data_IF_113928208156
#
_entry.id   IF_113928208156
#
_cell.length_a   1.000
_cell.length_b   1.000
_cell.length_c   1.000
_cell.angle_alpha   90.00
_cell.angle_beta   90.00
_cell.angle_gamma   90.00
#
_symmetry.space_group_name_H-M   'P 1'
#
loop_
_entity.id
_entity.type
_entity.pdbx_description
1 polymer ?
#
# COMPACT_ATOMS: atom_id res chain seq x y z
N UNK A 1 -18.75 59.38 -15.52
CA UNK A 1 -18.97 58.26 -16.00
C UNK A 1 -17.85 58.45 -17.44
N UNK A 2 -17.38 57.21 -17.99
CA UNK A 2 -15.98 57.16 -18.61
C UNK A 2 -14.67 57.36 -17.91
N UNK A 3 -13.90 55.99 -18.14
CA UNK A 3 -13.87 54.75 -18.45
C UNK A 3 -12.62 54.27 -17.70
N UNK A 4 -13.04 53.25 -16.73
CA UNK A 4 -12.33 52.35 -16.29
C UNK A 4 -11.94 51.22 -16.96
N UNK A 5 -10.59 51.00 -18.19
CA UNK A 5 -10.21 50.33 -19.19
C UNK A 5 -8.70 50.47 -19.28
N UNK A 6 -8.08 49.93 -18.13
CA UNK A 6 -6.29 49.69 -18.93
C UNK A 6 -5.81 48.93 -16.84
N UNK A 7 -6.41 48.11 -16.77
CA UNK A 7 -5.65 46.90 -16.17
C UNK A 7 -5.98 45.36 -16.82
N UNK A 8 -5.02 45.38 -17.68
CA UNK A 8 -4.93 43.86 -18.57
C UNK A 8 -3.68 44.30 -19.22
N UNK A 9 -2.66 44.42 -18.96
CA UNK A 9 -1.55 43.98 -19.28
C UNK A 9 -0.22 44.21 -19.06
N UNK A 10 0.53 43.43 -18.08
CA UNK A 10 1.63 42.51 -17.23
C UNK A 10 1.89 41.62 -16.19
N UNK A 11 1.38 40.07 -16.58
CA UNK A 11 1.90 39.31 -16.28
C UNK A 11 2.11 38.19 -17.22
N UNK A 12 3.13 38.69 -17.57
CA UNK A 12 3.67 37.52 -18.94
C UNK A 12 4.65 36.94 -18.08
N UNK A 13 4.41 35.77 -17.74
CA UNK A 13 5.23 34.68 -17.84
C UNK A 13 6.81 34.71 -17.32
N UNK A 14 7.16 33.96 -16.23
CA UNK A 14 8.10 33.89 -16.03
C UNK A 14 8.46 31.95 -15.74
N UNK A 15 8.65 31.79 -16.73
CA UNK A 15 9.05 30.08 -17.43
C UNK A 15 10.70 29.56 -16.61
N UNK A 16 10.81 28.80 -15.83
CA UNK A 16 11.57 28.08 -15.84
C UNK A 16 13.02 27.72 -15.37
N UNK A 17 13.54 27.46 -14.62
CA UNK A 17 14.92 26.31 -14.39
C UNK A 17 15.53 26.83 -13.51
N UNK A 18 16.07 26.01 -12.75
CA UNK A 18 17.62 25.18 -12.06
C UNK A 18 17.02 24.23 -11.08
N UNK A 19 17.20 22.75 -11.71
CA UNK A 19 17.30 21.64 -11.22
C UNK A 19 19.17 21.46 -12.39
N UNK A 20 20.34 21.74 -11.69
CA UNK A 20 20.93 20.75 -11.40
C UNK A 20 22.40 21.21 -10.72
N UNK A 21 23.42 19.86 -10.72
CA UNK A 21 24.58 20.35 -10.06
C UNK A 21 24.63 20.06 -8.66
N UNK A 22 25.27 18.99 -7.92
CA UNK A 22 26.43 18.13 -8.62
C UNK A 22 26.74 16.56 -7.57
N UNK A 23 26.89 15.52 -8.34
CA UNK A 23 27.23 14.27 -7.74
C UNK A 23 28.18 14.20 -6.97
N UNK A 24 28.81 14.28 -6.00
CA UNK A 24 30.02 13.93 -5.41
C UNK A 24 30.26 12.27 -4.91
N UNK A 25 30.63 11.54 -5.83
CA UNK A 25 31.71 10.80 -5.26
C UNK A 25 31.63 9.42 -4.71
N UNK A 26 31.42 8.48 -5.59
CA UNK A 26 32.31 7.42 -5.48
C UNK A 26 32.14 6.07 -6.44
N UNK A 27 32.76 6.24 -7.28
CA UNK A 27 33.03 5.32 -8.57
C UNK A 27 33.67 4.01 -8.16
N UNK A 28 32.41 3.46 -7.44
CA UNK A 28 33.10 1.56 -7.45
C UNK A 28 33.42 1.00 -8.56
N UNK A 29 34.23 0.62 -8.92
CA UNK A 29 34.89 0.03 -10.28
C UNK A 29 33.60 -1.57 -9.92
N UNK A 30 33.13 -2.01 -11.08
CA UNK A 30 32.53 -3.08 -11.14
C UNK A 30 33.60 -3.57 -12.12
N UNK A 31 34.52 -4.73 -11.83
CA UNK A 31 34.87 -5.26 -12.73
C UNK A 31 34.14 -6.41 -13.34
N UNK A 32 34.07 -6.05 -14.53
CA UNK A 32 32.60 -6.86 -15.38
C UNK A 32 33.87 -7.52 -16.15
N UNK A 33 34.11 -8.75 -15.45
CA UNK A 33 34.97 -10.16 -16.40
C UNK A 33 33.98 -10.72 -17.32
N UNK A 34 34.00 -9.79 -18.69
CA UNK A 34 33.17 -10.81 -19.54
C UNK A 34 34.36 -12.24 -19.99
N UNK A 35 33.41 -13.36 -19.85
CA UNK A 35 33.68 -14.76 -20.40
C UNK A 35 32.86 -15.11 -21.02
N UNK A 36 33.34 -14.72 -22.59
CA UNK A 36 33.02 -15.62 -23.79
C UNK A 36 31.87 -16.45 -23.82
N UNK A 37 30.63 -17.13 -24.48
CA UNK A 37 30.11 -18.55 -24.81
C UNK A 37 30.85 -19.09 -25.69
N UNK A 38 31.44 -20.41 -25.70
CA UNK A 38 31.44 -20.98 -26.86
C UNK A 38 31.91 -22.82 -26.43
N UNK A 39 30.84 -23.52 -26.57
CA UNK A 39 30.96 -25.22 -26.68
C UNK A 39 31.50 -26.09 -26.31
N UNK A 40 30.98 -27.18 -26.11
CA UNK A 40 31.55 -28.89 -26.06
C UNK A 40 31.70 -28.77 -24.71
N UNK A 41 30.80 -30.11 -24.52
CA UNK A 41 30.68 -31.60 -24.36
C UNK A 41 29.44 -32.33 -23.55
N UNK A 42 28.97 -32.88 -23.77
CA UNK A 42 28.61 -34.35 -23.30
C UNK A 42 28.95 -35.09 -22.49
N UNK A 43 28.91 -35.74 -21.21
CA UNK A 43 29.12 -37.01 -20.72
C UNK A 43 28.31 -36.68 -19.54
N UNK A 44 27.52 -38.34 -19.63
CA UNK A 44 26.71 -38.69 -18.19
C UNK A 44 28.13 -39.57 -17.36
N UNK A 45 27.55 -39.51 -16.04
CA UNK A 45 27.46 -40.99 -15.33
C UNK A 45 27.04 -40.45 -13.70
N UNK A 46 26.54 -41.21 -13.48
CA UNK A 46 25.71 -42.08 -12.46
C UNK A 46 26.26 -41.21 -10.97
N UNK A 47 25.40 -41.01 -9.82
CA UNK A 47 25.45 -40.65 -8.53
C UNK A 47 25.35 -42.65 -7.47
N UNK A 48 25.81 -42.54 -7.30
CA UNK A 48 25.86 -43.91 -6.40
C UNK A 48 26.80 -42.78 -4.88
N UNK A 49 26.06 -43.00 -3.58
CA UNK A 49 26.37 -43.26 -2.24
C UNK A 49 27.75 -43.24 -1.84
N UNK A 50 26.97 -42.35 -0.64
CA UNK A 50 27.96 -43.31 0.61
C UNK A 50 29.66 -42.61 0.79
N UNK A 51 29.60 -41.78 2.07
CA UNK A 51 30.60 -42.11 3.00
C UNK A 51 32.40 -41.63 3.11
N UNK A 52 32.35 -40.80 3.99
CA UNK A 52 33.78 -40.89 5.09
C UNK A 52 33.22 -39.87 6.01
N UNK A 53 33.66 -40.81 7.43
CA UNK A 53 34.26 -40.12 8.64
C UNK A 53 34.46 -39.40 8.94
N UNK A 54 34.23 -38.51 10.42
CA UNK A 54 35.69 -38.51 11.32
C UNK A 54 35.38 -38.97 13.01
N UNK A 55 36.75 -39.62 13.23
CA UNK A 55 36.55 -40.08 14.11
C UNK A 55 36.62 -38.79 16.28
N UNK A 56 37.02 -39.86 17.01
CA UNK A 56 37.25 -39.77 18.50
C UNK A 56 36.36 -39.09 19.29
N UNK A 57 36.17 -39.88 20.62
CA UNK A 57 36.19 -40.15 21.75
C UNK A 57 35.97 -38.33 22.46
N UNK A 58 34.81 -38.25 23.18
CA UNK A 58 35.00 -38.04 24.91
C UNK A 58 34.12 -38.15 25.47
N UNK A 59 33.99 -38.80 27.12
CA UNK A 59 33.06 -38.78 28.17
C UNK A 59 32.62 -37.43 28.35
N UNK A 60 31.34 -37.49 28.89
CA UNK A 60 30.74 -37.45 30.31
C UNK A 60 29.31 -36.62 30.24
N UNK A 61 28.32 -37.27 31.35
CA UNK A 61 27.54 -36.42 32.37
C UNK A 61 26.31 -35.58 31.93
N UNK A 62 25.02 -36.07 31.69
CA UNK A 62 23.94 -35.75 32.41
C UNK A 62 23.58 -34.02 32.52
N UNK A 63 22.50 -33.48 31.49
CA UNK A 63 21.86 -32.23 32.53
C UNK A 63 21.02 -32.19 31.54
N UNK A 64 20.04 -31.86 32.20
CA UNK A 64 18.12 -31.63 32.31
C UNK A 64 17.97 -30.35 31.53
N UNK A 65 17.34 -30.67 29.84
CA UNK A 65 17.12 -29.82 29.42
C UNK A 65 15.30 -30.51 28.81
N UNK A 66 14.63 -29.40 29.59
CA UNK A 66 13.41 -29.20 29.26
C UNK A 66 13.18 -28.95 27.85
N UNK A 67 12.51 -30.28 26.71
CA UNK A 67 12.58 -30.12 25.44
C UNK A 67 10.95 -29.27 25.86
N UNK A 68 11.15 -28.01 25.66
CA UNK A 68 9.69 -27.08 25.38
C UNK A 68 9.74 -27.25 23.85
N UNK A 69 9.03 -28.09 23.44
CA UNK A 69 9.22 -27.91 22.21
C UNK A 69 8.39 -26.71 21.28
N UNK A 70 9.08 -25.73 20.89
CA UNK A 70 8.46 -24.26 20.05
C UNK A 70 7.39 -24.85 19.44
N UNK A 71 5.75 -24.79 19.70
CA UNK A 71 5.44 -25.37 18.74
C UNK A 71 5.22 -24.32 17.34
N UNK A 72 6.09 -24.45 16.58
CA UNK A 72 5.63 -23.62 15.20
C UNK A 72 4.52 -23.97 14.98
N UNK A 73 3.61 -23.33 15.48
CA UNK A 73 2.49 -23.22 14.65
C UNK A 73 2.32 -22.35 13.44
N UNK A 74 2.17 -22.98 12.33
CA UNK A 74 2.34 -22.15 11.23
C UNK A 74 0.92 -21.52 11.44
N UNK A 75 1.07 -20.04 11.20
CA UNK A 75 -0.10 -19.71 11.44
C UNK A 75 -0.76 -19.86 9.44
N UNK A 76 -1.53 -20.37 9.58
CA UNK A 76 -2.59 -20.45 8.51
C UNK A 76 -2.67 -19.57 8.06
N UNK A 77 -2.00 -19.01 6.75
CA UNK A 77 -1.92 -17.49 5.81
C UNK A 77 -3.48 -17.77 4.96
N UNK A 78 -4.75 -17.41 6.05
CA UNK A 78 -5.86 -17.61 5.30
C UNK A 78 -5.87 -16.52 4.21
N UNK A 79 -5.84 -17.16 3.21
CA UNK A 79 -6.18 -15.39 2.27
C UNK A 79 -7.24 -14.83 2.33
N UNK A 80 -7.16 -13.88 1.44
CA UNK A 80 -8.18 -12.68 2.36
C UNK A 80 -9.19 -13.29 0.65
N UNK A 81 -10.51 -13.49 0.81
CA UNK A 81 -11.66 -13.10 0.07
C UNK A 81 -12.67 -11.98 -0.05
N UNK A 82 -11.99 -11.23 -1.11
CA UNK A 82 -12.84 -10.08 -1.21
C UNK A 82 -14.28 -9.91 -1.61
N UNK A 83 -15.02 -9.29 -1.14
CA UNK A 83 -16.14 -9.13 -1.30
C UNK A 83 -16.87 -8.77 -2.49
N UNK A 84 -16.48 -7.86 -2.95
CA UNK A 84 -16.85 -7.09 -4.40
C UNK A 84 -15.09 -7.00 -5.05
N UNK A 85 -15.17 -6.70 -6.62
CA UNK A 85 -14.22 -6.49 -7.22
C UNK A 85 -13.54 -5.28 -7.02
N UNK A 86 -12.53 -4.94 -7.44
CA UNK A 86 -11.67 -3.60 -7.23
C UNK A 86 -12.51 -2.53 -7.55
N UNK A 87 -12.97 -2.47 -8.84
CA UNK A 87 -13.47 -1.59 -9.43
C UNK A 87 -15.16 -1.00 -8.34
N UNK A 88 -15.66 -2.26 -8.03
CA UNK A 88 -16.94 -1.86 -7.38
C UNK A 88 -16.36 -0.96 -5.74
N UNK A 89 -15.23 -1.56 -5.61
CA UNK A 89 -14.69 -0.61 -3.93
C UNK A 89 -14.91 0.37 -3.84
N UNK A 90 -14.04 0.79 -5.66
CA UNK A 90 -13.45 2.17 -5.60
C UNK A 90 -14.46 3.11 -6.03
N UNK A 91 -15.56 2.34 -6.93
CA UNK A 91 -16.88 3.16 -7.02
C UNK A 91 -17.49 3.46 -5.80
N UNK A 92 -17.49 2.34 -4.82
CA UNK A 92 -18.51 3.08 -3.61
C UNK A 92 -17.94 3.47 -2.61
N UNK A 93 -16.13 3.92 -2.45
CA UNK A 93 -15.80 4.67 -1.75
C UNK A 93 -15.88 6.07 -2.37
N UNK A 94 -15.52 6.09 -3.78
CA UNK A 94 -16.08 7.45 -4.32
C UNK A 94 -17.64 8.09 -3.93
N UNK A 95 -18.50 7.18 -4.35
CA UNK A 95 -19.58 7.46 -3.62
C UNK A 95 -19.69 7.49 -2.18
N UNK A 96 -19.54 6.93 -1.32
CA UNK A 96 -19.52 7.16 0.29
C UNK A 96 -19.07 8.52 0.44
N UNK A 97 -17.98 8.38 0.24
CA UNK A 97 -16.71 9.43 1.06
C UNK A 97 -17.47 10.58 0.15
N UNK A 98 -17.85 10.80 -1.27
CA UNK A 98 -18.31 12.48 -1.57
C UNK A 98 -19.89 12.70 -0.57
N UNK A 99 -20.87 11.79 -0.03
CA UNK A 99 -21.78 11.92 0.57
C UNK A 99 -21.52 12.19 1.77
N UNK A 100 -20.07 11.67 2.81
CA UNK A 100 -19.67 11.95 3.54
C UNK A 100 -19.21 13.20 3.97
N UNK A 101 -18.77 13.86 3.14
CA UNK A 101 -18.19 15.08 3.24
C UNK A 101 -18.85 16.65 2.65
N UNK A 102 -19.67 16.13 1.90
CA UNK A 102 -21.22 17.32 1.52
C UNK A 102 -21.97 17.05 2.86
N UNK A 103 -22.27 15.87 3.97
CA UNK A 103 -23.15 15.84 4.75
C UNK A 103 -21.88 16.57 6.09
N UNK A 104 -20.92 16.57 6.15
CA UNK A 104 -20.33 16.78 7.16
C UNK A 104 -19.94 18.21 7.43
N UNK A 105 -18.49 18.31 5.87
CA UNK A 105 -17.69 19.30 6.20
C UNK A 105 -18.32 21.32 6.26
N UNK A 106 -19.48 21.10 6.10
CA UNK A 106 -20.01 22.61 6.16
C UNK A 106 -21.09 22.81 7.74
N UNK A 107 -21.11 21.92 8.64
CA UNK A 107 -22.11 21.69 9.31
C UNK A 107 -21.31 21.08 10.64
N UNK A 108 -20.64 22.61 11.42
CA UNK A 108 -20.15 22.49 12.92
C UNK A 108 -20.90 21.73 13.88
N UNK A 109 -21.98 21.34 13.88
CA UNK A 109 -23.04 20.63 14.52
C UNK A 109 -22.55 18.94 14.33
N UNK A 110 -22.52 18.63 12.65
CA UNK A 110 -22.44 17.03 12.54
C UNK A 110 -21.22 16.83 12.95
N UNK A 111 -19.96 17.41 13.18
CA UNK A 111 -18.36 17.44 13.81
C UNK A 111 -19.31 17.11 15.12
N UNK A 112 -19.54 18.21 15.82
CA UNK A 112 -19.75 17.95 17.63
C UNK A 112 -20.35 16.50 17.63
N UNK A 113 -21.24 16.24 17.20
CA UNK A 113 -21.79 14.50 16.72
C UNK A 113 -21.20 13.52 16.90
N UNK A 114 -20.01 13.71 15.65
CA UNK A 114 -19.15 12.67 15.17
C UNK A 114 -18.02 12.49 16.60
N UNK A 115 -17.16 13.59 17.60
CA UNK A 115 -16.80 13.72 18.39
C UNK A 115 -17.64 12.86 19.60
N UNK A 116 -18.62 12.78 19.64
CA UNK A 116 -19.45 12.18 20.95
C UNK A 116 -19.69 10.28 20.22
N UNK A 117 -19.29 10.30 19.31
CA UNK A 117 -18.82 8.65 18.90
C UNK A 117 -17.89 7.89 18.11
N UNK A 118 -16.89 7.50 19.06
CA UNK A 118 -15.56 7.60 18.57
C UNK A 118 -15.61 6.51 17.69
N UNK A 119 -16.58 5.13 17.65
CA UNK A 119 -16.80 4.43 17.12
C UNK A 119 -17.03 4.56 15.29
N UNK A 120 -18.13 5.19 15.21
CA UNK A 120 -18.85 5.49 13.49
C UNK A 120 -18.25 6.46 13.09
N UNK A 121 -16.88 7.94 13.91
CA UNK A 121 -16.51 8.68 13.61
C UNK A 121 -14.76 7.99 12.94
N UNK A 122 -13.96 6.82 13.50
CA UNK A 122 -12.84 5.81 12.86
C UNK A 122 -13.87 5.90 11.41
N UNK A 123 -14.94 5.17 11.48
CA UNK A 123 -15.06 4.50 10.00
C UNK A 123 -15.66 5.76 9.13
N UNK A 124 -15.95 6.64 9.54
CA UNK A 124 -16.36 7.61 8.59
C UNK A 124 -14.90 8.49 7.95
N UNK A 125 -13.79 8.50 9.07
CA UNK A 125 -12.39 8.92 8.70
C UNK A 125 -12.35 7.91 7.41
N UNK A 126 -12.13 6.74 8.26
CA UNK A 126 -11.39 6.08 7.25
C UNK A 126 -12.02 5.86 5.74
N UNK A 127 -13.43 5.96 5.53
CA UNK A 127 -13.85 6.43 4.37
C UNK A 127 -13.30 7.97 3.24
N UNK A 128 -13.52 8.77 4.09
CA UNK A 128 -13.27 10.10 3.98
C UNK A 128 -11.76 10.09 3.54
N UNK A 129 -10.80 9.49 4.53
CA UNK A 129 -9.04 9.58 4.40
C UNK A 129 -9.17 8.78 2.81
N UNK A 130 -9.98 7.53 2.58
CA UNK A 130 -9.04 7.39 1.64
C UNK A 130 -9.81 7.69 -0.24
N UNK A 131 -10.96 7.85 0.10
CA UNK A 131 -11.68 8.90 -0.83
C UNK A 131 -11.41 10.45 -1.32
N UNK A 132 -10.41 10.83 0.03
CA UNK A 132 -9.41 11.95 -0.91
C UNK A 132 -8.13 11.66 -1.11
N UNK A 133 -7.62 10.72 -1.13
CA UNK A 133 -6.57 9.96 -1.88
C UNK A 133 -6.84 9.63 -3.52
N UNK A 134 -7.97 9.24 -3.49
CA UNK A 134 -8.39 8.60 -5.02
C UNK A 134 -9.85 9.71 -5.49
N UNK A 135 -10.13 10.61 -4.91
CA UNK A 135 -11.29 11.53 -5.97
C UNK A 135 -10.43 12.18 -7.18
N UNK A 136 -9.05 12.74 -7.09
CA UNK A 136 -9.13 13.43 -8.30
C UNK A 136 -8.74 12.08 -9.60
N UNK A 137 -9.05 10.72 -9.60
CA UNK A 137 -8.90 10.19 -10.59
C UNK A 137 -10.38 9.84 -10.90
N UNK A 138 -10.64 9.68 -12.34
CA UNK A 138 -12.00 9.42 -13.17
C UNK A 138 -12.43 8.37 -12.49
N UNK A 139 -11.70 7.13 -12.70
CA UNK A 139 -12.19 5.79 -13.01
C UNK A 139 -10.79 4.80 -11.74
N UNK A 140 -10.98 3.47 -11.99
CA UNK A 140 -10.19 2.51 -11.13
C UNK A 140 -8.72 2.28 -12.26
N UNK A 141 -8.91 2.60 -13.38
CA UNK A 141 -8.16 2.54 -14.62
C UNK A 141 -6.94 3.60 -14.60
N UNK A 142 -7.40 5.08 -14.25
CA UNK A 142 -6.77 6.08 -14.32
C UNK A 142 -5.95 6.04 -12.81
N UNK A 143 -7.20 5.60 -12.33
CA UNK A 143 -5.69 5.41 -10.29
C UNK A 143 -4.98 4.20 -10.68
N UNK A 144 -4.82 3.24 -11.14
CA UNK A 144 -3.83 2.17 -11.29
C UNK A 144 -2.55 2.75 -12.11
N UNK A 145 -2.95 3.49 -13.36
CA UNK A 145 -2.27 4.17 -14.45
C UNK A 145 -1.54 4.94 -13.90
N UNK A 146 -1.89 6.12 -13.00
CA UNK A 146 -1.18 7.12 -12.54
C UNK A 146 -0.48 7.05 -11.21
N UNK A 147 -0.86 5.76 -10.70
CA UNK A 147 0.38 5.70 -9.34
C UNK A 147 1.02 4.92 -9.71
N UNK A 148 2.62 5.09 -9.18
CA UNK A 148 3.98 3.49 -9.76
C UNK A 148 2.53 2.02 -9.25
N UNK A 149 3.17 1.44 -9.97
CA UNK A 149 2.91 -0.16 -9.57
C UNK A 149 2.92 -0.64 -8.38
N UNK A 150 4.10 -0.07 -7.60
CA UNK A 150 4.75 -0.52 -6.44
C UNK A 150 3.52 0.18 -5.23
N UNK A 151 3.07 1.39 -5.51
CA UNK A 151 2.20 2.33 -4.22
C UNK A 151 1.29 1.73 -4.44
N UNK A 152 0.09 0.75 -5.36
CA UNK A 152 -1.49 0.31 -5.62
C UNK A 152 -0.67 -1.55 -5.50
N UNK A 153 -0.55 -2.23 -4.32
CA UNK A 153 -0.75 -3.24 -4.11
C UNK A 153 -2.28 -4.07 -3.58
N UNK A 154 -1.99 -5.33 -3.55
CA UNK A 154 -3.10 -6.16 -2.91
C UNK A 154 -3.57 -5.58 -1.75
N UNK A 155 -3.02 -5.07 -0.95
CA UNK A 155 -3.12 -4.44 0.72
C UNK A 155 -3.95 -3.29 0.53
N UNK A 156 -3.45 -2.48 -0.48
CA UNK A 156 -4.40 -1.32 -0.40
C UNK A 156 -5.74 -1.81 -1.31
N UNK A 157 -6.05 -2.59 -1.85
CA UNK A 157 -7.28 -3.34 -2.12
C UNK A 157 -8.04 -3.59 -1.62
N UNK A 158 -7.61 -4.49 -0.72
CA UNK A 158 -7.90 -5.42 0.75
C UNK A 158 -8.70 -3.83 1.71
N UNK A 159 -7.82 -2.80 1.87
CA UNK A 159 -8.23 -1.73 2.75
C UNK A 159 -9.34 -1.07 1.94
N UNK A 160 -9.47 -0.70 1.32
CA UNK A 160 -10.85 -0.62 0.06
C UNK A 160 -11.94 -1.53 0.33
N UNK A 161 -11.74 -2.92 0.34
CA UNK A 161 -12.97 -3.70 0.70
C UNK A 161 -13.45 -4.03 2.02
N UNK A 162 -12.74 -4.01 2.65
CA UNK A 162 -12.68 -3.68 4.28
C UNK A 162 -13.76 -2.63 4.92
N UNK A 163 -12.97 -1.39 4.26
CA UNK A 163 -13.93 -0.29 4.62
C UNK A 163 -14.99 0.15 4.29
N UNK A 164 -15.45 -0.48 2.69
CA UNK A 164 -16.45 -0.48 2.08
C UNK A 164 -17.54 -1.27 3.04
N UNK A 165 -17.15 -2.68 3.50
CA UNK A 165 -17.67 -3.57 3.92
C UNK A 165 -17.90 -2.53 5.45
N UNK A 166 -17.38 -2.60 6.32
CA UNK A 166 -17.58 -1.75 7.89
C UNK A 166 -18.20 -0.66 7.59
N UNK A 167 -18.28 0.34 6.58
CA UNK A 167 -19.30 1.08 6.17
C UNK A 167 -20.82 0.36 6.26
N UNK A 168 -20.58 -0.33 5.09
CA UNK A 168 -22.06 -0.70 4.71
C UNK A 168 -22.84 -0.88 6.06
N UNK A 169 -21.98 -2.39 6.79
CA UNK A 169 -22.41 -2.91 7.93
C UNK A 169 -23.20 -1.74 8.97
N UNK A 170 -22.53 -0.55 8.96
CA UNK A 170 -22.44 0.84 10.20
C UNK A 170 -23.53 1.67 9.32
N UNK A 171 -23.76 1.65 8.15
CA UNK A 171 -24.63 2.86 7.32
C UNK A 171 -25.83 3.64 7.93
N UNK A 172 -26.28 2.65 8.49
CA UNK A 172 -28.21 3.76 8.85
C UNK A 172 -27.62 4.43 10.02
N UNK A 173 -26.24 3.90 10.79
CA UNK A 173 -26.29 4.09 12.42
C UNK A 173 -25.49 5.26 12.08
N UNK A 174 -24.33 5.59 11.21
CA UNK A 174 -23.94 6.55 10.68
C UNK A 174 -24.95 7.60 10.06
N UNK A 175 -26.05 7.51 9.34
CA UNK A 175 -26.85 8.68 8.74
C UNK A 175 -27.76 8.65 9.64
N UNK A 176 -28.11 8.35 10.53
CA UNK A 176 -28.65 8.74 12.27
C UNK A 176 -27.91 9.64 13.25
N UNK A 177 -26.64 9.12 13.00
CA UNK A 177 -25.81 10.12 13.83
C UNK A 177 -25.28 11.66 13.30
N UNK A 178 -25.22 11.90 11.49
CA UNK A 178 -25.45 12.74 10.38
C UNK A 178 -26.52 13.29 10.68
N UNK A 179 -27.68 13.21 10.77
CA UNK A 179 -29.15 13.83 10.35
C UNK A 179 -29.73 14.06 11.70
#
# INVERSE_FOLDING_TARGET
MKKLLNILGTTAIIITTSFLVIACKASKQIDIKITNPNNVENKEEKSKNEKIENTEDSKKEEKDQKNEIQSDQSKENKEYVFKRTKKENFDSIKKYGLELVDSIFHKQEKYEKLKSNPSLSVLIRKITSIYSKIAKYKDIEEFESKLLPRLVNEESYREFDEAVTEYEKEKENIWKLLN
#
